data_IF_420280776940
#
_entry.id   IF_420280776940
#
_cell.length_a   1.000
_cell.length_b   1.000
_cell.length_c   1.000
_cell.angle_alpha   90.00
_cell.angle_beta   90.00
_cell.angle_gamma   90.00
#
_symmetry.space_group_name_H-M   'P 1'
#
loop_
_entity.id
_entity.type
_entity.pdbx_description
1 polymer ?
#
# COMPACT_ATOMS: atom_id res chain seq x y z
N UNK A 1 22.09 -11.86 -8.54
CA UNK A 1 21.42 -10.71 -8.15
C UNK A 1 19.94 -10.84 -8.93
N UNK A 2 18.92 -11.19 -7.75
CA UNK A 2 17.76 -11.41 -8.72
C UNK A 2 16.95 -9.87 -8.67
N UNK A 3 16.72 -9.83 -10.46
CA UNK A 3 15.89 -8.53 -10.70
C UNK A 3 14.66 -7.93 -9.67
N UNK A 4 14.90 -6.94 -9.47
CA UNK A 4 13.49 -6.73 -8.55
C UNK A 4 12.53 -6.24 -9.56
N UNK A 5 11.64 -7.29 -9.77
CA UNK A 5 10.18 -6.82 -10.23
C UNK A 5 9.38 -6.02 -9.53
N UNK A 6 9.26 -4.94 -10.31
CA UNK A 6 8.28 -3.93 -9.98
C UNK A 6 6.85 -3.68 -10.77
N UNK A 7 5.65 -4.12 -10.76
CA UNK A 7 4.28 -3.67 -11.59
C UNK A 7 4.02 -2.89 -10.25
N UNK A 8 3.41 -2.09 -11.68
CA UNK A 8 2.09 -1.11 -11.10
C UNK A 8 0.66 -1.38 -11.91
N UNK A 9 -0.17 -1.55 -11.31
CA UNK A 9 -1.39 -1.82 -11.56
C UNK A 9 -2.78 -0.77 -11.39
N UNK A 10 -3.16 0.16 -12.17
CA UNK A 10 -4.13 0.75 -12.46
C UNK A 10 -5.05 0.57 -13.30
N UNK A 11 -5.76 -0.51 -13.51
CA UNK A 11 -6.75 -1.29 -13.89
C UNK A 11 -7.74 -1.53 -12.65
N UNK A 12 -8.70 -0.26 -12.97
CA UNK A 12 -10.11 -1.14 -11.58
C UNK A 12 -10.08 -2.69 -11.96
N UNK A 13 -10.00 -3.45 -12.46
CA UNK A 13 -10.78 -4.65 -11.96
C UNK A 13 -9.75 -5.56 -11.49
N UNK A 14 -8.47 -5.18 -12.03
CA UNK A 14 -7.64 -6.15 -11.54
C UNK A 14 -7.14 -5.56 -10.65
N UNK A 15 -7.02 -4.25 -9.82
CA UNK A 15 -7.04 -3.79 -8.51
C UNK A 15 -8.01 -4.43 -7.93
N UNK A 16 -9.26 -4.59 -7.94
CA UNK A 16 -10.30 -5.38 -7.13
C UNK A 16 -10.51 -6.51 -6.99
N UNK A 17 -9.47 -7.62 -7.97
CA UNK A 17 -9.52 -8.59 -7.97
C UNK A 17 -8.04 -8.92 -6.78
N UNK A 18 -7.58 -8.07 -7.24
CA UNK A 18 -6.42 -8.23 -5.76
C UNK A 18 -6.56 -8.05 -4.69
N UNK A 19 -7.45 -7.53 -4.49
CA UNK A 19 -7.71 -6.84 -3.17
C UNK A 19 -8.87 -7.95 -2.56
N UNK A 20 -9.75 -8.46 -3.22
CA UNK A 20 -10.94 -9.70 -3.08
C UNK A 20 -10.12 -11.07 -2.91
N UNK A 21 -9.28 -11.37 -3.41
CA UNK A 21 -8.09 -12.14 -3.24
C UNK A 21 -7.08 -12.16 -2.36
N UNK A 22 -6.35 -11.64 -2.03
CA UNK A 22 -4.85 -11.22 -1.43
C UNK A 22 -5.03 -10.05 -0.56
N UNK A 23 -5.98 -8.94 -0.22
CA UNK A 23 -5.74 -8.20 0.89
C UNK A 23 -7.36 -8.35 1.81
N UNK A 24 -8.70 -8.60 1.27
CA UNK A 24 -9.52 -8.45 2.08
C UNK A 24 -10.00 -9.58 2.92
N UNK A 25 -10.55 -9.39 4.07
CA UNK A 25 -10.70 -10.51 5.12
C UNK A 25 -9.82 -10.48 5.29
N UNK A 26 -8.31 -10.47 5.73
CA UNK A 26 -7.20 -11.37 6.34
C UNK A 26 -7.01 -10.47 7.63
N UNK A 27 -6.74 -11.05 8.38
CA UNK A 27 -6.18 -10.82 10.01
C UNK A 27 -5.06 -9.89 10.22
N UNK A 28 -5.15 -8.58 10.31
CA UNK A 28 -4.49 -7.42 10.46
C UNK A 28 -3.20 -7.88 11.35
N UNK A 29 -1.75 -7.74 10.86
CA UNK A 29 -0.70 -7.96 11.97
C UNK A 29 -0.05 -6.62 11.56
N UNK A 30 0.29 -5.86 12.48
CA UNK A 30 1.41 -4.33 12.41
C UNK A 30 2.79 -5.21 12.83
N UNK A 31 3.48 -4.39 11.77
CA UNK A 31 4.99 -4.30 12.29
C UNK A 31 5.18 -3.68 13.32
N UNK A 32 6.83 -3.60 13.59
CA UNK A 32 7.26 -2.66 15.09
C UNK A 32 7.74 -1.49 13.75
N UNK A 33 8.24 -1.86 12.69
CA UNK A 33 8.87 -0.66 11.60
C UNK A 33 7.15 0.10 11.19
N UNK A 34 6.30 -0.47 11.49
CA UNK A 34 5.04 0.49 10.93
C UNK A 34 4.62 1.68 12.25
N UNK A 35 4.70 0.84 13.47
CA UNK A 35 4.61 1.84 14.81
C UNK A 35 5.79 2.86 14.72
N UNK A 36 6.84 2.33 14.44
CA UNK A 36 7.68 3.16 14.57
C UNK A 36 7.64 4.06 13.41
N UNK A 37 7.39 3.71 11.92
CA UNK A 37 7.08 5.20 11.00
C UNK A 37 5.98 5.86 11.18
N UNK A 38 4.58 5.18 11.93
CA UNK A 38 3.46 6.49 12.34
C UNK A 38 4.13 7.87 13.01
N UNK A 39 5.05 7.27 14.30
CA UNK A 39 5.46 8.18 15.66
C UNK A 39 6.79 9.02 15.05
N UNK A 40 7.43 8.14 13.51
CA UNK A 40 8.10 9.45 12.97
C UNK A 40 7.61 10.79 12.15
N UNK A 41 6.35 10.35 11.64
CA UNK A 41 5.44 11.22 10.55
C UNK A 41 4.79 11.25 11.44
N UNK A 42 4.39 11.63 12.66
CA UNK A 42 3.23 12.12 13.55
C UNK A 42 1.82 12.03 12.51
N UNK A 43 1.59 10.50 12.19
CA UNK A 43 0.29 10.01 12.39
C UNK A 43 -0.34 8.91 13.15
N UNK A 44 -1.54 9.80 13.08
CA UNK A 44 -2.34 8.23 14.45
C UNK A 44 -2.48 7.02 13.85
N UNK A 45 -2.59 6.20 14.55
CA UNK A 45 -3.11 4.54 13.89
C UNK A 45 -5.06 5.14 13.29
N UNK A 46 -5.60 5.97 14.24
CA UNK A 46 -6.78 6.02 13.43
C UNK A 46 -7.20 6.40 12.02
N UNK A 47 -5.83 6.84 11.74
CA UNK A 47 -5.75 7.39 10.40
C UNK A 47 -5.75 5.95 9.25
N UNK A 48 -5.13 4.86 10.21
CA UNK A 48 -4.78 3.44 9.34
C UNK A 48 -6.74 3.10 9.51
N UNK A 49 -7.34 2.74 10.33
CA UNK A 49 -8.61 2.43 10.56
C UNK A 49 -10.00 3.37 9.71
N UNK A 50 -9.75 4.69 9.37
CA UNK A 50 -10.21 5.40 8.79
C UNK A 50 -9.94 5.03 7.48
N UNK A 51 -8.81 4.77 6.55
CA UNK A 51 -8.19 4.68 5.04
C UNK A 51 -8.42 3.26 4.85
N UNK A 52 -7.91 1.98 5.51
CA UNK A 52 -7.47 0.77 5.13
C UNK A 52 -8.94 0.13 4.79
N UNK A 53 -10.18 0.03 5.08
CA UNK A 53 -11.56 -0.46 4.42
C UNK A 53 -11.76 0.24 3.37
N UNK A 54 -11.53 1.49 2.65
CA UNK A 54 -12.06 1.89 2.18
C UNK A 54 -11.12 1.57 0.50
N UNK A 55 -11.54 0.45 0.22
CA UNK A 55 -11.21 -0.35 -0.56
C UNK A 55 -11.30 0.08 -2.20
N UNK A 56 -12.35 1.38 -2.31
CA UNK A 56 -12.86 1.59 -3.29
C UNK A 56 -12.34 2.98 -3.79
N UNK A 57 -11.64 3.62 -2.81
CA UNK A 57 -10.73 4.53 -3.00
C UNK A 57 -9.14 4.37 -3.23
N UNK A 58 -9.13 2.88 -3.36
CA UNK A 58 -7.37 2.58 -3.90
C UNK A 58 -7.56 2.85 -5.64
N UNK A 59 -6.48 3.73 -6.38
CA UNK A 59 -6.08 3.96 -7.03
C UNK A 59 -5.22 2.93 -8.27
N UNK A 60 -4.22 2.99 -7.52
CA UNK A 60 -2.87 1.67 -8.09
C UNK A 60 -2.48 0.95 -6.86
N UNK A 61 -2.45 0.03 -7.17
CA UNK A 61 -1.26 -1.01 -6.50
C UNK A 61 0.00 -1.20 -6.77
N UNK A 62 0.86 -1.01 -6.69
CA UNK A 62 2.81 -1.16 -6.77
C UNK A 62 2.84 -2.42 -6.24
N UNK A 63 3.24 -3.55 -6.81
CA UNK A 63 3.70 -4.96 -6.57
C UNK A 63 5.13 -4.92 -6.83
N UNK A 64 5.98 -4.89 -5.45
CA UNK A 64 7.28 -5.48 -5.56
C UNK A 64 7.78 -7.00 -5.02
N UNK A 65 9.00 -7.39 -5.49
CA UNK A 65 9.47 -8.34 -5.34
C UNK A 65 10.34 -7.82 -4.02
N UNK A 66 10.34 -8.13 -2.52
CA UNK A 66 11.20 -7.70 -0.97
C UNK A 66 12.15 -8.16 -1.14
N UNK A 67 13.35 -7.86 -0.51
CA UNK A 67 14.42 -8.18 0.16
C UNK A 67 14.88 -9.99 0.26
N UNK A 68 13.57 -10.36 0.72
CA UNK A 68 13.93 -11.75 1.02
C UNK A 68 12.73 -12.99 0.46
N UNK A 69 12.39 -12.39 -1.01
CA UNK A 69 11.42 -12.67 -1.76
C UNK A 69 10.04 -13.10 -1.50
N UNK A 70 9.66 -11.90 -1.06
CA UNK A 70 8.27 -11.89 -0.18
C UNK A 70 7.52 -10.45 -1.26
N UNK A 71 6.02 -10.97 -2.02
CA UNK A 71 5.73 -10.12 -2.81
C UNK A 71 4.95 -9.10 -1.16
N UNK A 72 5.25 -7.81 -2.12
CA UNK A 72 4.95 -6.97 -0.98
C UNK A 72 4.19 -6.30 -1.84
N UNK A 73 2.96 -5.39 -1.32
CA UNK A 73 1.91 -5.19 -2.12
C UNK A 73 1.24 -3.74 -1.40
N UNK A 74 1.91 -2.23 -2.22
CA UNK A 74 1.42 -1.05 -1.54
C UNK A 74 0.08 -0.47 -2.21
N UNK A 75 -0.91 -0.43 -1.45
CA UNK A 75 -2.28 -0.09 -2.10
C UNK A 75 -1.56 1.95 -1.96
N UNK A 76 -2.52 2.09 -2.40
CA UNK A 76 -2.24 3.92 -3.02
C UNK A 76 -3.73 4.40 -3.11
N UNK A 77 -4.45 4.72 -2.20
CA UNK A 77 -5.82 5.45 -1.71
C UNK A 77 -5.68 7.32 -2.64
N UNK A 78 -6.41 7.32 -3.24
CA UNK A 78 -7.01 8.77 -3.36
C UNK A 78 -7.77 9.72 -2.23
N UNK A 79 -7.75 10.55 -1.68
CA UNK A 79 -8.02 10.43 -0.23
C UNK A 79 -8.54 12.23 -0.61
N UNK A 80 -9.17 12.96 -1.88
CA UNK A 80 -9.09 14.51 -1.84
C UNK A 80 -8.21 15.18 -2.08
N UNK A 81 -8.27 16.47 -2.33
CA UNK A 81 -7.34 17.37 -1.64
C UNK A 81 -6.18 17.26 -1.93
N UNK A 82 -5.59 16.78 -2.79
CA UNK A 82 -4.60 16.38 -3.75
C UNK A 82 -3.82 15.63 -2.70
N UNK A 83 -4.42 14.63 -1.26
CA UNK A 83 -3.74 13.72 -0.81
C UNK A 83 -3.86 12.47 -1.10
N UNK A 84 -2.70 11.72 -1.10
CA UNK A 84 -2.64 9.92 -0.95
C UNK A 84 -2.23 9.70 0.10
N UNK A 85 -2.78 8.19 0.47
CA UNK A 85 -2.26 7.72 1.46
C UNK A 85 -1.66 6.25 1.00
N UNK A 86 -0.25 5.91 0.93
CA UNK A 86 -0.16 4.69 0.91
C UNK A 86 -0.06 3.64 2.15
N UNK A 87 -0.21 2.54 1.90
CA UNK A 87 -0.65 1.85 2.74
C UNK A 87 0.57 0.44 2.04
N UNK A 88 1.29 -0.26 3.08
CA UNK A 88 2.14 -1.42 2.30
C UNK A 88 1.91 -2.55 3.13
N UNK A 89 2.05 -3.49 2.55
CA UNK A 89 1.10 -4.66 3.01
C UNK A 89 2.30 -6.03 2.82
N UNK A 90 1.91 -6.96 3.36
CA UNK A 90 2.22 -8.32 2.70
C UNK A 90 0.98 -9.26 3.33
N UNK A 91 0.52 -9.62 2.14
CA UNK A 91 -0.09 -10.67 2.21
C UNK A 91 0.58 -12.54 2.55
N UNK A 92 0.08 -13.12 3.24
CA UNK A 92 0.32 -14.17 3.69
C UNK A 92 -0.62 -15.38 4.53
N UNK A 93 -1.12 -16.51 3.47
CA UNK A 93 -2.08 -17.12 3.61
C UNK A 93 -2.93 -16.30 4.57
N UNK A 94 -3.85 -16.40 5.85
CA UNK A 94 -4.52 -15.79 6.22
C UNK A 94 -4.78 -14.61 7.09
N UNK A 95 -3.10 -13.73 6.92
CA UNK A 95 -2.62 -12.58 7.48
C UNK A 95 -2.55 -11.64 6.75
N UNK A 96 -2.02 -10.22 6.95
CA UNK A 96 -2.18 -9.14 6.05
C UNK A 96 -1.05 -8.45 6.99
N UNK A 97 0.34 -8.30 7.21
CA UNK A 97 1.39 -7.98 7.85
C UNK A 97 1.28 -6.39 6.99
N UNK A 98 1.25 -5.80 7.98
CA UNK A 98 1.06 -4.09 7.73
C UNK A 98 2.53 -3.73 7.80
N UNK A 99 3.08 -3.17 7.06
CA UNK A 99 4.73 -2.64 6.97
C UNK A 99 4.19 -1.03 7.31
N UNK A 100 4.02 -0.10 6.57
CA UNK A 100 4.00 1.43 6.77
C UNK A 100 2.81 1.79 6.04
N UNK A 101 2.36 2.94 6.71
CA UNK A 101 0.93 3.92 6.41
C UNK A 101 2.21 5.10 6.14
N UNK A 102 1.22 5.81 5.00
CA UNK A 102 2.14 7.69 4.24
C UNK A 102 1.42 8.30 3.81
N UNK A 103 1.41 9.61 4.00
CA UNK A 103 0.46 10.25 3.83
C UNK A 103 1.23 11.53 3.13
N UNK A 104 1.08 11.76 1.35
CA UNK A 104 1.74 12.68 1.20
C UNK A 104 0.99 13.53 0.18
N UNK A 105 0.93 14.88 0.84
CA UNK A 105 0.51 16.22 0.82
C UNK A 105 0.53 16.99 -0.20
N UNK A 106 1.06 16.63 -1.69
CA UNK A 106 1.20 16.88 -2.64
C UNK A 106 1.09 15.82 -3.43
N UNK A 107 0.33 16.02 -4.86
CA UNK A 107 0.90 15.30 -6.50
C UNK A 107 1.96 14.15 -6.57
N UNK A 108 1.72 13.39 -6.20
CA UNK A 108 2.32 12.07 -6.57
C UNK A 108 3.07 11.94 -8.01
N UNK A 109 2.63 12.86 -9.31
CA UNK A 109 2.76 12.80 -10.19
C UNK A 109 4.34 12.71 -11.17
N UNK A 110 5.12 13.44 -10.01
CA UNK A 110 6.89 13.36 -10.00
C UNK A 110 7.34 11.98 -9.45
N UNK A 111 6.76 11.31 -8.34
CA UNK A 111 6.87 10.04 -8.40
C UNK A 111 6.35 9.23 -9.59
N UNK A 112 5.27 8.99 -9.72
CA UNK A 112 4.91 8.07 -10.73
C UNK A 112 5.50 8.34 -12.37
N UNK A 113 5.70 9.22 -12.57
CA UNK A 113 7.06 9.76 -13.14
C UNK A 113 7.99 9.47 -13.84
N UNK A 114 8.59 8.48 -12.87
CA UNK A 114 9.85 7.50 -13.19
C UNK A 114 9.46 6.30 -12.96
N UNK A 115 8.14 5.84 -13.42
CA UNK A 115 7.89 4.55 -13.19
C UNK A 115 7.25 4.35 -14.74
N UNK A 116 6.49 5.04 -15.07
CA UNK A 116 5.96 5.28 -16.79
C UNK A 116 6.59 5.13 -17.73
N UNK A 117 7.95 4.78 -17.33
CA UNK A 117 9.19 5.48 -18.59
C UNK A 117 9.54 4.08 -18.98
#
# INVERSE_FOLDING_TARGET
>A
MTEKEVKIIDDKKEINKIIEEKIKGKKLVFTEWYMTGLLKRGISEDKFNEVFPQFDKVKDIEIETLKKGDWGYELFYEMGNNTTISIGTIPKNDVLIIIHLIEYKRNLDYRFKRFRQ
#
